data_IF_833210784128
#
_entry.id   IF_833210784128
#
_cell.length_a   1.000
_cell.length_b   1.000
_cell.length_c   1.000
_cell.angle_alpha   90.00
_cell.angle_beta   90.00
_cell.angle_gamma   90.00
#
_symmetry.space_group_name_H-M   'P 1'
#
loop_
_entity.id
_entity.type
_entity.pdbx_description
1 polymer ?
#
# COMPACT_ATOMS: atom_id res chain seq x y z
N UNK A 1 -37.35 55.40 -37.50
CA UNK A 1 -35.90 55.31 -36.55
C UNK A 1 -36.55 54.16 -35.17
N UNK A 2 -37.74 53.53 -35.19
CA UNK A 2 -38.02 52.66 -34.29
C UNK A 2 -37.54 51.28 -34.45
N UNK A 3 -38.01 50.96 -35.62
CA UNK A 3 -37.91 49.80 -35.60
C UNK A 3 -36.24 48.85 -35.82
N UNK A 4 -35.14 49.74 -35.84
CA UNK A 4 -33.89 49.27 -35.81
C UNK A 4 -33.55 49.13 -34.39
N UNK A 5 -34.09 49.65 -33.19
CA UNK A 5 -33.77 49.00 -31.64
C UNK A 5 -33.61 47.56 -31.32
N UNK A 6 -35.22 47.46 -31.68
CA UNK A 6 -36.08 46.23 -31.52
C UNK A 6 -35.00 45.10 -31.76
N UNK A 7 -34.53 45.09 -32.63
CA UNK A 7 -34.12 44.00 -33.61
C UNK A 7 -32.37 44.03 -33.32
N UNK A 8 -31.62 45.07 -32.29
CA UNK A 8 -30.29 45.03 -32.06
C UNK A 8 -30.72 43.92 -30.22
N UNK A 9 -32.06 44.77 -29.90
CA UNK A 9 -32.03 44.31 -28.57
C UNK A 9 -32.26 42.40 -28.31
N UNK A 10 -32.87 42.17 -29.10
CA UNK A 10 -33.04 40.96 -29.42
C UNK A 10 -31.80 40.06 -30.22
N UNK A 11 -31.21 40.58 -31.16
CA UNK A 11 -29.78 39.95 -31.30
C UNK A 11 -28.68 39.69 -30.12
N UNK A 12 -28.84 41.29 -29.22
CA UNK A 12 -27.99 40.97 -27.85
C UNK A 12 -28.45 40.02 -26.81
N UNK A 13 -29.73 39.36 -26.73
CA UNK A 13 -30.38 38.56 -25.68
C UNK A 13 -30.15 37.09 -26.00
N UNK A 14 -29.88 37.28 -27.08
CA UNK A 14 -30.08 35.68 -28.41
C UNK A 14 -27.91 34.89 -27.86
N UNK A 15 -27.85 36.39 -28.43
CA UNK A 15 -26.00 35.95 -28.14
C UNK A 15 -25.64 35.55 -26.34
N UNK A 16 -26.26 36.19 -25.55
CA UNK A 16 -26.47 36.39 -24.08
C UNK A 16 -26.94 35.18 -23.84
N UNK A 17 -27.59 34.52 -24.08
CA UNK A 17 -28.80 33.37 -23.78
C UNK A 17 -28.06 32.01 -24.43
N UNK A 18 -27.00 32.20 -25.42
CA UNK A 18 -26.12 30.89 -26.61
C UNK A 18 -25.13 31.04 -25.37
N UNK A 19 -23.99 31.93 -24.99
CA UNK A 19 -23.07 32.14 -23.69
C UNK A 19 -23.73 31.55 -22.90
N UNK A 20 -25.31 31.33 -22.43
CA UNK A 20 -24.66 31.12 -20.79
C UNK A 20 -25.19 29.29 -21.07
N UNK A 21 -26.01 29.08 -22.28
CA UNK A 21 -25.45 27.42 -22.49
C UNK A 21 -24.49 26.56 -22.69
N UNK A 22 -23.64 27.41 -23.26
CA UNK A 22 -22.31 26.97 -23.24
C UNK A 22 -21.50 27.13 -22.21
N UNK A 23 -22.18 27.46 -20.81
CA UNK A 23 -21.30 27.08 -19.57
C UNK A 23 -21.95 26.08 -18.78
N UNK A 24 -23.23 25.63 -18.97
CA UNK A 24 -23.91 24.45 -18.21
C UNK A 24 -23.49 23.10 -18.97
N UNK A 25 -22.88 23.05 -20.01
CA UNK A 25 -22.36 21.63 -20.72
C UNK A 25 -20.99 21.29 -19.99
N UNK A 26 -20.63 22.64 -19.61
CA UNK A 26 -18.87 22.33 -19.08
C UNK A 26 -18.54 21.61 -17.71
N UNK A 27 -19.59 21.87 -16.71
CA UNK A 27 -19.45 21.10 -15.24
C UNK A 27 -19.06 19.57 -14.99
N UNK A 28 -20.24 18.92 -16.15
CA UNK A 28 -19.87 17.37 -15.75
C UNK A 28 -18.86 16.53 -16.86
N UNK A 29 -18.02 15.69 -17.12
CA UNK A 29 -16.83 15.44 -17.64
C UNK A 29 -16.86 14.10 -17.74
N UNK A 30 -16.88 12.97 -18.24
CA UNK A 30 -16.88 11.69 -18.26
C UNK A 30 -15.32 10.92 -17.64
N UNK A 31 -15.40 9.82 -16.77
CA UNK A 31 -14.13 9.17 -15.89
C UNK A 31 -14.79 7.86 -16.23
N UNK A 32 -13.50 7.26 -16.74
CA UNK A 32 -13.02 6.06 -17.20
C UNK A 32 -12.32 5.32 -16.44
N UNK A 33 -12.57 4.45 -15.77
CA UNK A 33 -11.65 3.61 -14.73
C UNK A 33 -12.37 2.00 -14.48
N UNK A 34 -10.86 1.18 -14.19
CA UNK A 34 -11.08 0.01 -14.14
C UNK A 34 -10.84 -0.83 -12.59
N UNK A 35 -11.62 -1.52 -12.30
CA UNK A 35 -11.74 -2.25 -11.34
C UNK A 35 -10.99 -3.97 -11.69
N UNK A 36 -11.04 -4.28 -10.42
CA UNK A 36 -9.89 -5.75 -10.87
C UNK A 36 -10.89 -6.72 -12.50
N UNK A 37 -11.97 -6.46 -12.02
CA UNK A 37 -13.32 -7.17 -12.67
C UNK A 37 -14.49 -6.41 -13.31
N UNK A 38 -14.00 -5.17 -13.27
CA UNK A 38 -15.05 -3.97 -14.30
C UNK A 38 -14.62 -3.19 -14.81
N UNK A 39 -14.99 -2.45 -16.18
CA UNK A 39 -15.29 -1.69 -16.78
C UNK A 39 -15.60 -0.77 -16.48
N UNK A 40 -15.38 0.55 -15.89
CA UNK A 40 -16.59 1.49 -15.27
C UNK A 40 -16.33 2.68 -15.89
N UNK A 41 -17.64 3.45 -16.07
CA UNK A 41 -17.58 4.90 -16.76
C UNK A 41 -18.68 5.56 -15.58
N UNK A 42 -18.21 6.95 -15.87
CA UNK A 42 -18.87 7.86 -14.99
C UNK A 42 -18.80 9.01 -15.05
N UNK A 43 -19.58 9.95 -14.69
CA UNK A 43 -19.44 11.33 -14.61
C UNK A 43 -18.74 11.92 -13.71
N UNK A 44 -18.16 13.44 -13.59
CA UNK A 44 -17.38 13.71 -12.18
C UNK A 44 -17.67 15.51 -12.71
N UNK A 45 -18.16 16.17 -11.36
CA UNK A 45 -17.76 17.47 -11.06
C UNK A 45 -16.54 18.36 -11.89
N UNK A 46 -16.46 19.13 -13.32
CA UNK A 46 -14.89 19.20 -13.36
C UNK A 46 -14.67 20.52 -12.42
N UNK A 47 -15.86 21.12 -12.15
CA UNK A 47 -15.87 22.43 -11.41
C UNK A 47 -14.92 22.28 -9.71
N UNK A 48 -15.52 20.83 -9.49
CA UNK A 48 -14.99 20.40 -7.81
C UNK A 48 -13.47 20.25 -7.62
N UNK A 49 -13.15 19.27 -9.02
CA UNK A 49 -12.28 18.33 -9.35
C UNK A 49 -11.23 18.17 -10.36
N UNK A 50 -10.33 17.84 -10.77
CA UNK A 50 -9.61 17.58 -12.19
C UNK A 50 -9.71 16.27 -12.41
N UNK A 51 -9.59 16.12 -13.58
CA UNK A 51 -9.09 14.65 -14.05
C UNK A 51 -8.07 13.72 -13.29
N UNK A 52 -7.18 14.74 -13.29
CA UNK A 52 -5.70 13.97 -12.72
C UNK A 52 -5.98 13.75 -11.26
N UNK A 53 -6.55 14.81 -10.82
CA UNK A 53 -6.76 14.72 -8.85
C UNK A 53 -7.53 13.07 -9.21
N UNK A 54 -8.98 13.27 -9.70
CA UNK A 54 -9.85 11.57 -9.35
C UNK A 54 -9.28 10.58 -9.89
N UNK A 55 -7.99 10.64 -11.25
CA UNK A 55 -7.23 9.41 -11.78
C UNK A 55 -6.68 9.07 -10.26
N UNK A 56 -5.53 9.92 -9.87
CA UNK A 56 -4.71 9.94 -8.93
C UNK A 56 -5.25 10.01 -7.34
N UNK A 57 -6.60 9.82 -7.31
CA UNK A 57 -7.09 9.12 -6.17
C UNK A 57 -7.87 7.88 -6.58
N UNK A 58 -8.08 7.66 -7.62
CA UNK A 58 -8.58 6.33 -7.47
C UNK A 58 -7.23 5.64 -7.72
N UNK A 59 -6.08 5.34 -8.60
CA UNK A 59 -5.37 4.69 -9.11
C UNK A 59 -4.06 4.31 -7.36
N UNK A 60 -3.89 5.63 -6.65
CA UNK A 60 -3.08 5.53 -5.64
C UNK A 60 -3.98 5.22 -3.81
N UNK A 61 -4.65 5.79 -3.95
CA UNK A 61 -5.73 5.95 -2.83
C UNK A 61 -6.57 4.68 -2.87
N UNK A 62 -7.65 4.80 -3.74
CA UNK A 62 -8.31 3.69 -4.05
C UNK A 62 -8.13 2.26 -4.15
N UNK A 63 -7.28 1.76 -5.31
CA UNK A 63 -6.91 0.82 -5.48
C UNK A 63 -5.48 0.33 -4.76
N UNK A 64 -4.80 1.21 -3.92
CA UNK A 64 -3.73 1.25 -3.01
C UNK A 64 -2.76 0.95 -3.48
N UNK A 65 -1.79 1.49 -4.99
CA UNK A 65 -1.13 1.29 -5.65
C UNK A 65 0.05 1.74 -4.99
N UNK A 66 -0.17 2.75 -4.17
CA UNK A 66 1.07 3.74 -3.18
C UNK A 66 1.30 2.97 -2.28
N UNK A 67 1.30 2.01 -2.19
CA UNK A 67 1.05 0.59 -0.66
C UNK A 67 1.63 -0.45 -0.99
N UNK A 68 1.11 -0.97 -2.22
CA UNK A 68 1.73 -2.45 -3.01
C UNK A 68 2.90 -2.60 -3.12
N UNK A 69 3.69 -3.61 -2.42
CA UNK A 69 4.88 -3.82 -2.18
C UNK A 69 5.24 -4.90 -3.33
N UNK A 70 6.56 -4.19 -4.07
CA UNK A 70 7.04 -4.94 -5.17
C UNK A 70 8.55 -5.42 -4.91
N UNK A 71 8.88 -5.44 -3.68
CA UNK A 71 10.08 -6.38 -3.19
C UNK A 71 10.10 -6.87 -1.73
N UNK A 72 10.79 -8.09 -1.27
CA UNK A 72 10.79 -9.22 -0.11
C UNK A 72 11.64 -8.53 0.50
N UNK A 73 12.06 -8.35 2.00
CA UNK A 73 12.73 -7.69 2.20
C UNK A 73 14.10 -8.74 3.01
N UNK A 74 13.83 -10.43 3.05
CA UNK A 74 13.94 -10.94 3.02
C UNK A 74 14.53 -12.61 1.81
N UNK A 75 14.23 -11.63 0.59
CA UNK A 75 14.85 -12.43 -0.36
C UNK A 75 16.35 -12.86 -0.58
N UNK A 76 16.44 -14.13 -0.52
CA UNK A 76 17.76 -14.76 -0.29
C UNK A 76 18.70 -14.97 -1.76
N UNK A 77 17.89 -14.56 -2.84
CA UNK A 77 18.98 -14.46 -3.77
C UNK A 77 19.61 -13.18 -4.21
N UNK A 78 19.26 -12.13 -3.00
CA UNK A 78 19.84 -11.01 -2.94
C UNK A 78 20.44 -11.09 -2.12
N UNK A 79 21.71 -9.75 -2.18
CA UNK A 79 22.97 -9.16 -1.56
C UNK A 79 21.79 -8.08 -0.28
N UNK A 80 22.00 -7.93 0.59
CA UNK A 80 21.54 -7.15 1.78
C UNK A 80 21.81 -5.56 1.28
N UNK A 81 22.96 -5.49 0.62
CA UNK A 81 23.23 -4.08 -0.25
C UNK A 81 22.25 -3.70 -1.56
N UNK A 82 22.44 -4.79 -2.06
CA UNK A 82 21.32 -4.57 -3.02
C UNK A 82 19.88 -4.55 -2.76
N UNK A 83 19.19 -5.38 -1.74
CA UNK A 83 18.37 -5.20 -1.39
C UNK A 83 18.08 -3.78 -0.46
N UNK A 84 19.16 -3.11 0.27
CA UNK A 84 19.05 -1.81 0.80
C UNK A 84 18.86 -1.08 -0.22
N UNK A 85 19.18 -0.51 -1.36
CA UNK A 85 19.05 0.21 -2.85
C UNK A 85 17.72 -0.30 -3.55
N UNK A 86 16.80 -1.28 -3.66
CA UNK A 86 15.67 -1.15 -3.81
C UNK A 86 14.86 -0.79 -2.94
N UNK A 87 15.01 -1.14 -1.87
CA UNK A 87 14.12 -0.57 -0.55
C UNK A 87 14.00 0.97 -0.87
N UNK A 88 14.72 1.42 -0.58
CA UNK A 88 15.27 2.94 -0.87
C UNK A 88 14.57 4.07 -2.29
N UNK A 89 14.66 2.92 -3.58
CA UNK A 89 14.60 3.33 -4.45
C UNK A 89 12.99 3.53 -4.22
N UNK A 90 11.88 1.86 -4.01
CA UNK A 90 10.71 2.12 -3.82
C UNK A 90 9.77 3.07 -2.87
N UNK A 91 11.06 2.88 -2.05
CA UNK A 91 10.09 4.01 -0.90
C UNK A 91 10.30 5.39 -1.22
N UNK A 92 11.09 5.98 -2.30
CA UNK A 92 11.25 7.38 -2.57
C UNK A 92 10.24 7.87 -3.71
N UNK A 93 10.02 6.75 -4.55
CA UNK A 93 9.13 6.65 -5.65
C UNK A 93 7.16 6.97 -4.74
N UNK A 94 7.03 5.55 -3.66
CA UNK A 94 5.99 6.00 -3.48
C UNK A 94 5.66 7.33 -2.22
N UNK A 95 6.63 7.65 -1.65
CA UNK A 95 6.47 8.76 -0.89
C UNK A 95 6.92 10.00 -1.53
N UNK A 96 7.36 10.07 -3.14
CA UNK A 96 7.13 11.14 -3.93
C UNK A 96 5.97 11.38 -4.35
N UNK A 97 5.32 10.07 -4.75
CA UNK A 97 3.85 10.59 -5.22
C UNK A 97 2.95 10.66 -4.54
N UNK A 98 3.03 9.88 -3.31
CA UNK A 98 1.86 10.47 -1.91
C UNK A 98 2.06 11.92 -1.50
N UNK A 99 3.09 12.57 -1.49
CA UNK A 99 3.89 13.69 -1.44
C UNK A 99 3.32 15.16 -2.29
N UNK A 100 3.40 14.65 -3.33
CA UNK A 100 3.48 15.70 -4.84
C UNK A 100 2.25 15.71 -5.53
N UNK A 101 1.90 14.09 -5.88
CA UNK A 101 0.61 14.08 -6.79
C UNK A 101 -0.43 15.10 -6.05
N UNK A 102 -1.48 15.42 -6.77
CA UNK A 102 -2.60 16.28 -7.01
C UNK A 102 -3.59 14.62 -6.33
N UNK A 103 -4.21 14.96 -5.19
CA UNK A 103 -5.36 14.46 -5.20
C UNK A 103 -6.35 14.97 -4.63
N UNK A 104 -7.79 14.49 -4.80
CA UNK A 104 -8.93 15.08 -4.01
C UNK A 104 -8.96 15.71 -2.77
N UNK A 105 -9.07 16.72 -2.45
CA UNK A 105 -8.93 17.28 -1.59
C UNK A 105 -10.24 17.72 -0.27
N UNK A 106 -10.65 16.58 -0.41
CA UNK A 106 -11.99 15.57 0.63
C UNK A 106 -11.39 14.97 1.60
N UNK A 107 -11.69 15.48 2.80
CA UNK A 107 -11.05 14.98 4.50
C UNK A 107 -10.55 13.50 4.30
N UNK A 108 -11.82 12.93 3.71
CA UNK A 108 -11.54 11.20 3.71
C UNK A 108 -10.25 11.01 2.79
N UNK A 109 -10.02 11.19 1.83
CA UNK A 109 -8.81 10.97 0.91
C UNK A 109 -7.87 11.48 1.75
N UNK A 110 -7.86 12.95 2.06
CA UNK A 110 -6.77 13.25 2.69
C UNK A 110 -6.00 12.42 4.06
N UNK A 111 -7.44 12.03 4.79
CA UNK A 111 -6.98 11.13 5.69
C UNK A 111 -6.12 9.62 5.27
N UNK A 112 -7.21 9.44 4.07
CA UNK A 112 -6.30 7.80 3.47
C UNK A 112 -4.41 7.75 3.08
N UNK A 113 -4.96 9.13 2.24
CA UNK A 113 -3.02 9.35 2.09
C UNK A 113 -2.08 9.66 3.15
N UNK A 114 -2.38 10.24 4.19
CA UNK A 114 -1.71 10.45 5.41
C UNK A 114 -1.43 8.99 6.28
N UNK A 115 -2.57 8.14 6.06
CA UNK A 115 -2.42 6.61 6.71
C UNK A 115 -1.65 5.85 5.76
N UNK A 116 -1.61 5.76 4.53
CA UNK A 116 -0.44 5.33 3.74
C UNK A 116 1.10 5.82 3.58
N UNK A 117 0.99 6.93 3.95
CA UNK A 117 2.26 7.85 4.35
C UNK A 117 2.97 7.04 5.64
N UNK A 118 2.11 7.24 6.65
CA UNK A 118 2.61 6.22 8.04
C UNK A 118 2.75 4.88 7.74
N UNK A 119 1.90 4.25 7.41
CA UNK A 119 2.10 2.86 6.30
C UNK A 119 3.33 2.35 6.10
N UNK A 120 4.03 3.27 4.86
CA UNK A 120 4.96 3.28 4.16
C UNK A 120 6.18 3.19 4.86
N UNK A 121 6.32 4.52 5.83
CA UNK A 121 7.54 4.64 6.37
C UNK A 121 7.75 4.03 7.56
N UNK A 122 6.78 2.93 8.24
CA UNK A 122 6.68 1.97 9.31
C UNK A 122 7.39 0.63 8.80
N UNK A 123 6.80 0.93 7.27
CA UNK A 123 7.50 -0.53 6.59
C UNK A 123 8.71 -0.68 6.12
N UNK A 124 9.14 0.52 5.33
CA UNK A 124 10.57 0.76 5.21
C UNK A 124 11.38 0.73 6.40
N UNK A 125 10.48 1.07 7.60
CA UNK A 125 12.01 1.52 8.82
C UNK A 125 12.21 -0.28 9.52
N UNK A 126 11.22 -1.36 9.30
CA UNK A 126 11.31 -2.81 9.26
C UNK A 126 11.88 -3.41 8.44
N UNK A 127 11.83 -3.13 7.00
CA UNK A 127 12.22 -3.30 6.42
C UNK A 127 13.81 -2.91 6.04
N UNK A 128 14.32 -2.02 6.43
CA UNK A 128 15.81 -1.48 6.60
C UNK A 128 16.63 -2.23 7.65
N UNK A 129 15.80 -2.32 8.64
CA UNK A 129 16.70 -2.98 10.31
C UNK A 129 16.62 -4.04 9.61
N UNK A 130 15.59 -4.76 9.22
CA UNK A 130 16.01 -5.95 9.22
C UNK A 130 16.80 -6.83 8.00
N UNK A 131 16.69 -5.88 6.94
CA UNK A 131 17.85 -6.26 5.66
C UNK A 131 19.05 -6.06 6.56
N UNK A 132 19.64 -4.94 7.25
CA UNK A 132 20.72 -4.78 8.12
C UNK A 132 21.09 -5.74 9.01
N UNK A 133 20.24 -6.71 10.07
CA UNK A 133 20.16 -7.26 10.53
C UNK A 133 21.04 -8.84 10.43
N UNK A 134 20.67 -9.16 8.61
CA UNK A 134 21.15 -9.80 7.90
C UNK A 134 22.95 -9.95 8.17
N UNK A 135 23.30 -8.96 8.26
CA UNK A 135 24.79 -8.80 8.74
C UNK A 135 25.61 -8.52 9.92
N UNK A 136 24.37 -7.84 11.19
CA UNK A 136 24.72 -7.11 12.02
C UNK A 136 23.36 -7.21 12.68
N UNK A 137 22.99 -8.22 13.62
CA UNK A 137 21.58 -8.78 14.45
C UNK A 137 20.97 -7.62 15.44
N UNK A 138 22.62 -7.00 16.30
CA UNK A 138 22.44 -6.19 16.73
C UNK A 138 21.46 -5.07 16.48
N UNK A 139 21.71 -4.51 14.84
CA UNK A 139 20.36 -3.22 14.58
C UNK A 139 19.29 -3.45 14.93
N UNK A 140 18.70 -4.76 15.10
CA UNK A 140 17.23 -5.12 15.36
C UNK A 140 16.87 -4.16 17.17
N UNK A 141 17.80 -3.90 17.87
CA UNK A 141 17.20 -2.92 18.97
C UNK A 141 17.05 -1.69 18.67
N UNK A 142 17.55 -1.19 17.05
CA UNK A 142 16.91 0.40 17.00
C UNK A 142 15.41 0.37 16.51
N UNK A 143 14.73 -0.80 16.43
CA UNK A 143 13.43 -0.89 15.88
C UNK A 143 12.76 -1.18 17.16
N UNK A 144 11.84 0.17 17.37
CA UNK A 144 10.69 0.45 18.18
C UNK A 144 9.36 -0.05 18.66
N UNK A 145 8.89 -0.54 17.18
CA UNK A 145 7.52 -1.16 17.56
C UNK A 145 7.74 -2.71 17.98
N UNK A 146 7.92 -2.88 19.07
CA UNK A 146 8.17 -4.16 19.25
C UNK A 146 6.92 -4.98 20.53
N UNK A 147 6.77 -6.64 20.17
CA UNK A 147 5.68 -6.78 21.29
C UNK A 147 6.87 -8.16 21.93
N UNK A 148 5.94 -8.49 22.84
CA UNK A 148 7.01 -10.04 23.37
C UNK A 148 7.99 -10.79 22.31
N UNK A 149 6.93 -11.27 21.59
CA UNK A 149 7.22 -12.23 20.60
C UNK A 149 8.90 -11.95 19.76
N UNK A 150 8.70 -10.17 19.07
CA UNK A 150 9.00 -9.22 18.75
C UNK A 150 10.76 -9.69 19.50
N UNK A 151 10.24 -8.85 20.88
CA UNK A 151 11.87 -9.16 21.53
C UNK A 151 12.50 -10.35 22.23
N UNK A 152 11.35 -11.32 21.82
CA UNK A 152 12.12 -12.56 22.21
C UNK A 152 13.10 -13.15 21.28
N UNK A 153 12.40 -13.25 19.70
CA UNK A 153 13.27 -13.66 18.81
C UNK A 153 14.45 -12.83 18.02
N UNK A 154 14.09 -11.36 18.45
CA UNK A 154 15.58 -10.34 17.78
C UNK A 154 16.75 -11.07 19.18
N UNK A 155 15.75 -11.07 20.22
CA UNK A 155 17.15 -11.09 21.19
C UNK A 155 18.06 -12.68 21.23
N UNK A 156 17.05 -13.54 20.20
CA UNK A 156 18.00 -14.94 19.85
C UNK A 156 18.63 -14.62 19.13
N UNK A 157 18.39 -13.93 18.37
CA UNK A 157 19.39 -13.48 16.84
C UNK A 157 20.31 -13.08 17.10
N UNK A 158 20.15 -11.92 18.16
CA UNK A 158 21.48 -11.25 18.37
C UNK A 158 22.63 -12.15 19.07
N UNK A 159 21.83 -12.86 19.96
CA UNK A 159 22.69 -13.89 20.95
C UNK A 159 23.26 -15.18 20.16
N UNK A 160 22.74 -15.70 19.26
CA UNK A 160 23.17 -17.03 18.29
C UNK A 160 23.36 -17.68 19.26
N UNK A 161 24.03 -19.12 18.90
CA UNK A 161 23.89 -20.30 19.47
C UNK A 161 23.03 -20.92 19.71
N UNK A 162 22.96 -21.04 21.17
CA UNK A 162 22.04 -22.28 21.60
C UNK A 162 20.76 -21.38 21.66
N UNK A 163 20.85 -20.23 22.38
CA UNK A 163 19.59 -19.01 22.25
C UNK A 163 18.37 -19.15 21.04
N UNK A 164 19.50 -19.33 19.85
CA UNK A 164 18.72 -19.09 18.66
C UNK A 164 18.08 -20.35 17.87
N UNK A 165 19.14 -21.52 18.45
CA UNK A 165 18.46 -22.54 18.11
C UNK A 165 17.19 -22.86 19.22
N UNK A 166 17.15 -22.50 20.45
CA UNK A 166 16.52 -23.13 21.05
C UNK A 166 14.77 -22.00 20.63
N UNK A 167 14.81 -20.55 19.89
CA UNK A 167 13.83 -20.10 19.36
C UNK A 167 13.45 -20.43 18.76
N UNK A 168 14.42 -21.29 17.10
CA UNK A 168 13.87 -22.38 16.09
C UNK A 168 13.09 -23.42 16.77
N UNK A 169 13.11 -24.04 17.58
CA UNK A 169 12.54 -24.77 17.80
C UNK A 169 11.25 -24.57 18.38
N UNK A 170 10.94 -23.56 19.14
CA UNK A 170 9.50 -23.34 19.75
C UNK A 170 9.03 -22.07 18.47
N UNK A 171 9.63 -21.88 17.28
CA UNK A 171 8.91 -21.26 16.34
C UNK A 171 8.40 -23.04 15.38
N UNK A 172 9.39 -23.52 14.66
CA UNK A 172 8.51 -24.53 14.65
C UNK A 172 7.72 -25.72 15.40
N UNK A 173 7.49 -25.47 16.87
CA UNK A 173 6.27 -25.75 17.21
C UNK A 173 4.52 -25.04 17.25
N UNK A 174 5.02 -23.87 17.63
CA UNK A 174 3.96 -22.60 16.69
C UNK A 174 3.52 -22.59 15.48
N UNK A 175 4.26 -23.16 14.28
CA UNK A 175 4.03 -23.38 13.36
C UNK A 175 3.26 -24.47 12.73
N UNK A 176 4.00 -25.26 13.04
CA UNK A 176 3.03 -26.44 13.18
C UNK A 176 1.28 -26.57 13.73
N UNK A 177 0.78 -26.16 14.74
CA UNK A 177 -0.13 -25.76 15.04
C UNK A 177 -0.86 -24.98 13.96
N UNK A 178 -0.60 -24.37 12.71
CA UNK A 178 -0.98 -23.25 12.35
C UNK A 178 -1.36 -23.74 10.59
N UNK A 179 -0.43 -25.00 10.37
CA UNK A 179 -0.16 -25.50 9.33
C UNK A 179 -1.02 -26.86 8.85
N UNK A 180 -1.18 -26.64 7.45
CA UNK A 180 -2.25 -27.93 6.80
C UNK A 180 -1.08 -29.00 6.81
N UNK A 181 0.02 -29.18 6.80
CA UNK A 181 0.74 -30.72 7.20
C UNK A 181 2.37 -30.10 8.00
N UNK A 182 1.63 -30.70 9.17
CA UNK A 182 2.32 -30.53 10.54
C UNK A 182 4.02 -30.94 10.55
N UNK A 183 3.28 -32.50 10.25
CA UNK A 183 4.54 -33.88 9.91
C UNK A 183 5.27 -33.11 9.09
N UNK A 184 5.31 -32.93 7.79
CA UNK A 184 6.13 -32.39 6.57
C UNK A 184 7.07 -31.23 7.02
N UNK A 185 6.74 -30.08 7.94
CA UNK A 185 7.12 -29.16 8.28
C UNK A 185 8.16 -29.67 10.10
N UNK A 186 7.82 -31.03 10.62
CA UNK A 186 8.64 -31.32 11.26
C UNK A 186 9.89 -31.99 10.59
N UNK A 187 9.66 -32.65 9.79
CA UNK A 187 10.69 -33.21 8.88
C UNK A 187 11.50 -32.86 8.18
N UNK A 188 10.99 -31.56 7.80
CA UNK A 188 11.99 -30.27 7.28
C UNK A 188 12.69 -29.56 8.43
N UNK A 189 12.29 -29.26 9.70
CA UNK A 189 13.37 -29.04 10.75
C UNK A 189 14.17 -29.91 11.32
N UNK A 190 13.61 -31.47 11.16
CA UNK A 190 14.91 -32.16 12.23
C UNK A 190 15.84 -32.20 10.86
N UNK A 191 15.73 -32.75 9.43
CA UNK A 191 16.66 -32.47 8.59
C UNK A 191 17.59 -31.58 8.45
N UNK A 192 17.06 -30.44 8.33
CA UNK A 192 17.69 -28.99 8.69
C UNK A 192 18.39 -28.58 9.85
N UNK A 193 18.09 -28.95 11.34
CA UNK A 193 18.82 -28.80 12.38
C UNK A 193 19.81 -30.38 12.73
N UNK A 194 19.89 -30.65 12.08
CA UNK A 194 20.96 -32.41 12.06
C UNK A 194 21.71 -31.52 11.12
N UNK A 195 21.63 -30.92 10.03
CA UNK A 195 22.91 -30.61 9.19
C UNK A 195 24.05 -29.70 9.38
N UNK A 196 24.77 -29.56 8.97
CA UNK A 196 26.65 -29.02 9.43
C UNK A 196 26.14 -27.28 9.21
N UNK A 197 24.78 -26.87 8.48
CA UNK A 197 24.30 -25.80 8.10
C UNK A 197 23.50 -25.29 9.37
N UNK A 198 23.39 -25.92 9.98
CA UNK A 198 21.52 -25.54 11.16
C UNK A 198 21.69 -24.17 11.62
N UNK A 199 22.69 -23.59 11.93
CA UNK A 199 22.79 -21.99 12.21
C UNK A 199 22.17 -21.35 11.53
N UNK A 200 22.77 -21.30 10.17
CA UNK A 200 21.85 -20.54 8.64
C UNK A 200 20.64 -20.85 8.93
N UNK A 201 20.35 -21.86 8.58
CA UNK A 201 18.67 -22.45 8.80
C UNK A 201 18.01 -21.39 10.14
N UNK A 202 18.78 -21.68 11.39
CA UNK A 202 18.07 -21.62 12.45
C UNK A 202 17.73 -19.50 12.52
N UNK A 203 18.94 -19.11 11.99
CA UNK A 203 19.09 -17.25 11.73
C UNK A 203 17.58 -17.16 10.53
N UNK A 204 17.84 -17.83 9.30
CA UNK A 204 16.59 -17.06 8.17
C UNK A 204 15.04 -17.44 7.91
N UNK A 205 15.17 -18.31 9.58
CA UNK A 205 13.70 -19.26 10.17
C UNK A 205 13.51 -18.29 11.03
N UNK A 206 14.35 -18.00 11.89
CA UNK A 206 14.04 -17.28 13.32
C UNK A 206 13.52 -15.55 12.20
N UNK A 207 14.67 -14.94 11.51
CA UNK A 207 14.35 -14.08 11.33
C UNK A 207 13.27 -13.58 10.47
N UNK A 208 12.63 -14.91 9.48
CA UNK A 208 11.70 -14.38 8.19
C UNK A 208 10.16 -14.62 9.19
N UNK A 209 10.21 -15.72 9.97
CA UNK A 209 8.75 -16.72 10.70
C UNK A 209 8.74 -16.36 11.85
N UNK A 210 9.68 -15.67 13.09
CA UNK A 210 10.29 -15.39 14.36
C UNK A 210 9.92 -13.65 14.19
N UNK A 211 10.76 -13.00 14.26
CA UNK A 211 11.00 -11.49 13.84
C UNK A 211 10.04 -10.94 12.68
N UNK A 212 10.38 -11.21 11.48
CA UNK A 212 9.39 -10.15 10.86
C UNK A 212 7.80 -10.26 11.05
N UNK A 213 7.65 -12.02 10.78
CA UNK A 213 6.46 -12.01 11.17
C UNK A 213 5.40 -11.30 12.62
N UNK A 214 6.30 -11.35 13.95
CA UNK A 214 6.26 -10.69 14.93
C UNK A 214 5.76 -8.98 14.59
N UNK A 215 6.75 -8.20 13.56
CA UNK A 215 7.05 -7.14 13.71
C UNK A 215 5.87 -6.65 12.97
N UNK A 216 5.55 -7.39 11.88
CA UNK A 216 4.83 -6.94 10.52
C UNK A 216 3.58 -6.81 11.03
N UNK A 217 2.93 -7.55 12.03
CA UNK A 217 1.96 -8.11 12.43
C UNK A 217 1.61 -6.31 13.32
N UNK A 218 2.04 -5.71 14.12
CA UNK A 218 2.33 -4.47 14.60
C UNK A 218 2.11 -3.55 13.38
N UNK A 219 2.70 -3.49 12.45
CA UNK A 219 2.35 -1.97 11.56
C UNK A 219 0.90 -1.77 11.56
N UNK A 220 1.09 -0.22 11.43
CA UNK A 220 -0.28 0.01 11.10
C UNK A 220 -0.92 -0.13 10.05
N UNK A 221 -2.35 -1.08 9.96
CA UNK A 221 -3.17 -0.96 8.76
C UNK A 221 -3.50 0.35 8.35
N UNK A 222 -3.65 0.24 6.83
CA UNK A 222 -4.48 1.55 6.15
C UNK A 222 -5.94 1.23 6.02
N UNK A 223 -7.15 1.50 6.06
CA UNK A 223 -8.33 1.02 6.42
C UNK A 223 -8.67 1.15 4.98
N UNK A 224 -10.15 -0.17 4.41
CA UNK A 224 -10.22 -0.17 3.64
C UNK A 224 -12.03 0.38 3.44
N UNK A 225 -12.42 0.96 5.24
CA UNK A 225 -13.47 0.95 5.45
C UNK A 225 -14.15 2.50 4.36
N UNK A 226 -15.00 2.53 3.86
CA UNK A 226 -15.94 3.94 3.36
C UNK A 226 -14.55 3.75 2.34
N UNK A 227 -13.57 3.13 1.39
CA UNK A 227 -13.12 3.81 0.38
C UNK A 227 -14.50 3.80 -0.59
N UNK A 228 -15.04 2.69 -1.19
CA UNK A 228 -16.13 2.90 -2.21
C UNK A 228 -16.90 3.60 -2.28
N UNK A 229 -17.57 3.85 -1.27
CA UNK A 229 -18.51 4.50 -0.53
C UNK A 229 -17.80 6.33 -0.75
N UNK A 230 -17.05 6.72 -0.34
CA UNK A 230 -16.50 7.71 -0.80
C UNK A 230 -15.67 8.29 -2.13
N UNK A 231 -15.80 6.97 -2.58
CA UNK A 231 -15.17 7.18 -4.03
C UNK A 231 -16.89 7.13 -5.20
N UNK A 232 -17.70 6.72 -4.84
CA UNK A 232 -18.28 6.83 -5.53
C UNK A 232 -19.68 8.16 -5.16
N UNK A 233 -18.88 8.88 -4.28
CA UNK A 233 -19.73 10.43 -4.07
C UNK A 233 -19.08 11.96 -4.66
N UNK A 234 -17.86 10.97 -5.22
CA UNK A 234 -17.01 11.79 -6.38
C UNK A 234 -18.02 11.64 -7.67
N UNK A 235 -18.72 10.53 -8.07
CA UNK A 235 -18.72 9.94 -9.25
C UNK A 235 -21.06 10.28 -9.47
N UNK A 236 -20.81 10.18 -10.68
CA UNK A 236 -22.27 10.35 -10.98
C UNK A 236 -23.00 9.33 -12.25
N UNK A 237 -23.98 8.42 -12.72
CA UNK A 237 -23.69 7.35 -13.41
C UNK A 237 -23.02 6.97 -13.59
N UNK A 238 -22.53 6.27 -12.02
CA UNK A 238 -21.65 5.24 -12.67
C UNK A 238 -22.55 3.87 -13.68
N UNK A 239 -21.64 3.49 -14.24
CA UNK A 239 -21.62 2.31 -15.21
C UNK A 239 -20.92 1.41 -15.09
N UNK A 240 -21.19 0.22 -14.78
CA UNK A 240 -19.81 -0.74 -14.64
C UNK A 240 -20.30 -1.91 -15.42
N UNK A 241 -19.89 -2.74 -16.71
CA UNK A 241 -19.58 -3.55 -17.59
C UNK A 241 -18.63 -4.91 -16.47
N UNK A 242 -19.05 -5.91 -16.24
CA UNK A 242 -17.94 -6.60 -15.23
C UNK A 242 -17.94 -8.09 -15.73
N UNK A 243 -16.96 -8.72 -15.44
CA UNK A 243 -17.18 -10.42 -16.01
C UNK A 243 -17.66 -11.23 -15.14
N UNK A 244 -18.44 -11.62 -15.49
CA UNK A 244 -19.33 -12.52 -14.53
C UNK A 244 -18.35 -13.61 -13.54
N UNK A 245 -19.08 -13.91 -12.39
CA UNK A 245 -17.62 -14.21 -11.62
C UNK A 245 -17.87 -15.94 -11.84
#
# INVERSE_FOLDING_TARGET
>A
MEKYNIIHHRGIAIVLLLLCHLNLSAQYANFQYNTELCDCTALFDSTKYTRQQLQNTFEYLYSRQAIYVNFYALDRDKEPKELLDLLKKEYKQKIDILEHYEFVNVPFWQEQRKEMIRHINNYYELSRVTIQARINPSVLFNYKLVDNDCKFYRNALVAGGRQLLKAWSILNERQKKKNGSPENLQLIYEERYNSPNRMKYAREEVMTYGWWNSANALLPDVSYEGIEKNFNKLLKNINCDCDEP
#
